data_IF_750391296638
#
_entry.id   IF_750391296638
#
_cell.length_a   1.000
_cell.length_b   1.000
_cell.length_c   1.000
_cell.angle_alpha   90.00
_cell.angle_beta   90.00
_cell.angle_gamma   90.00
#
_symmetry.space_group_name_H-M   'P 1'
#
loop_
_entity.id
_entity.type
_entity.pdbx_description
1 polymer ?
#
# COMPACT_ATOMS: atom_id res chain seq x y z
N UNK A 1 6.64 -20.43 -0.44
CA UNK A 1 5.89 -20.76 -1.00
C UNK A 1 5.09 -19.48 -1.18
N UNK A 2 4.67 -19.21 -2.34
CA UNK A 2 3.66 -17.94 -2.97
C UNK A 2 2.65 -17.51 -1.77
N UNK A 3 2.42 -16.03 -1.63
CA UNK A 3 1.70 -15.64 -0.37
C UNK A 3 -0.15 -15.70 -1.25
N UNK A 4 -0.77 -16.45 -1.11
CA UNK A 4 -2.03 -16.66 -1.67
C UNK A 4 -2.99 -15.36 -0.99
N UNK A 5 -3.49 -14.91 -1.42
CA UNK A 5 -4.59 -13.83 -0.44
C UNK A 5 -5.70 -14.67 -0.03
N UNK A 6 -6.61 -14.68 1.02
CA UNK A 6 -7.82 -14.88 1.38
C UNK A 6 -8.72 -14.76 0.09
N UNK A 7 -9.40 -15.60 -0.21
CA UNK A 7 -11.15 -15.40 -1.22
C UNK A 7 -12.33 -16.03 -0.62
N UNK A 8 -12.76 -15.63 -0.05
CA UNK A 8 -13.94 -15.59 -0.01
C UNK A 8 -15.45 -14.58 -0.62
N UNK A 9 -15.57 -16.06 -1.61
CA UNK A 9 -16.92 -15.70 -2.48
C UNK A 9 -17.90 -15.84 -2.24
N UNK A 10 -18.07 -16.61 -1.00
CA UNK A 10 -19.64 -17.28 -0.53
C UNK A 10 -19.91 -16.78 0.94
N UNK A 11 -19.03 -15.55 1.62
CA UNK A 11 -19.62 -14.60 2.19
C UNK A 11 -21.26 -14.10 1.72
N UNK A 12 -21.87 -13.43 2.99
CA UNK A 12 -22.97 -12.96 2.81
C UNK A 12 -23.02 -11.53 2.54
N UNK A 13 -24.02 -10.76 1.83
CA UNK A 13 -23.67 -9.68 0.91
C UNK A 13 -24.16 -9.15 -0.04
N UNK A 14 -24.11 -7.70 -0.72
CA UNK A 14 -23.97 -7.40 -1.81
C UNK A 14 -22.43 -7.01 -2.53
N UNK A 15 -21.51 -6.59 -1.30
CA UNK A 15 -20.61 -6.04 -1.59
C UNK A 15 -19.50 -6.74 -1.26
N UNK A 16 -18.13 -6.33 -1.99
CA UNK A 16 -16.70 -6.89 -1.84
C UNK A 16 -15.94 -6.41 -0.80
N UNK A 17 -15.35 -6.75 0.01
CA UNK A 17 -14.56 -6.54 0.81
C UNK A 17 -12.76 -6.88 0.57
N UNK A 18 -11.73 -5.66 0.08
CA UNK A 18 -10.50 -5.90 -0.45
C UNK A 18 -9.70 -5.19 0.93
N UNK A 19 -8.79 -5.97 1.34
CA UNK A 19 -8.35 -5.85 1.98
C UNK A 19 -6.53 -5.98 1.68
N UNK A 20 -5.58 -5.50 1.67
CA UNK A 20 -3.97 -5.20 1.11
C UNK A 20 -3.25 -4.70 2.55
N UNK A 21 -2.31 -5.17 2.25
CA UNK A 21 -0.69 -4.22 3.21
C UNK A 21 0.34 -3.39 2.08
N UNK A 22 0.81 -2.15 2.28
CA UNK A 22 1.99 -1.98 2.41
C UNK A 22 3.34 -2.21 3.52
N UNK A 23 4.20 -2.25 3.59
CA UNK A 23 5.90 -2.71 3.87
C UNK A 23 6.80 -1.83 3.63
N UNK A 24 6.74 -0.75 4.37
CA UNK A 24 7.60 0.32 4.52
C UNK A 24 9.03 0.25 4.54
N UNK A 25 9.98 0.75 4.15
CA UNK A 25 11.79 0.39 3.83
C UNK A 25 12.07 0.24 5.38
N UNK A 26 11.35 0.25 6.02
CA UNK A 26 11.75 0.10 8.44
C UNK A 26 10.89 -1.38 8.42
N UNK A 27 9.78 -2.30 7.50
CA UNK A 27 9.75 -3.75 7.62
C UNK A 27 8.25 -3.38 8.25
N UNK A 28 7.85 -2.16 8.02
CA UNK A 28 6.33 -1.69 9.38
C UNK A 28 5.32 -2.05 8.16
N UNK A 29 4.44 -2.75 8.77
CA UNK A 29 3.02 -3.20 8.06
C UNK A 29 2.10 -2.07 8.45
N UNK A 30 1.23 -1.91 7.26
CA UNK A 30 0.22 -0.97 6.89
C UNK A 30 -0.51 -1.87 6.59
N UNK A 31 -1.94 -2.14 7.24
CA UNK A 31 -3.03 -2.90 6.54
C UNK A 31 -3.87 -1.66 6.57
N UNK A 32 -4.74 -1.81 4.96
CA UNK A 32 -5.81 -1.70 5.07
C UNK A 32 -7.20 -1.74 4.16
N UNK A 33 -8.20 -1.45 3.96
CA UNK A 33 -9.32 -2.42 3.78
C UNK A 33 -10.33 -0.93 2.46
N UNK A 34 -11.17 -1.33 1.66
CA UNK A 34 -11.98 -0.70 1.00
C UNK A 34 -13.31 -1.77 0.71
N UNK A 35 -14.38 -1.08 1.13
CA UNK A 35 -15.58 -2.35 0.20
C UNK A 35 -16.65 -1.45 -0.61
N UNK A 36 -16.41 -2.11 -1.59
CA UNK A 36 -16.53 -1.63 -3.20
C UNK A 36 -18.10 -2.08 -3.43
N UNK A 37 -18.71 -1.60 -3.81
CA UNK A 37 -19.97 -1.85 -4.51
C UNK A 37 -20.16 -2.91 -5.34
N UNK A 38 -20.90 -4.00 -5.32
CA UNK A 38 -21.19 -5.02 -6.03
C UNK A 38 -20.60 -6.50 -4.86
N UNK A 39 -20.98 -7.69 -5.85
CA UNK A 39 -20.65 -8.87 -5.42
C UNK A 39 -19.54 -9.61 -5.93
N UNK A 40 -18.33 -9.82 -5.65
CA UNK A 40 -17.50 -10.75 -6.08
C UNK A 40 -17.71 -12.09 -6.81
N UNK A 41 -17.60 -12.51 -7.99
CA UNK A 41 -17.56 -13.50 -8.62
C UNK A 41 -16.82 -14.67 -8.39
N UNK A 42 -16.72 -16.24 -8.18
CA UNK A 42 -15.63 -16.82 -8.42
C UNK A 42 -14.70 -16.28 -10.06
N UNK A 43 -15.26 -15.98 -11.09
CA UNK A 43 -14.63 -15.07 -12.56
C UNK A 43 -13.89 -13.93 -12.26
N UNK A 44 -14.53 -13.15 -11.46
CA UNK A 44 -13.39 -11.66 -11.22
C UNK A 44 -12.09 -12.39 -10.12
N UNK A 45 -12.79 -13.54 -9.11
CA UNK A 45 -11.67 -13.31 -7.61
C UNK A 45 -10.41 -13.87 -8.93
N UNK A 46 -10.78 -14.62 -9.61
CA UNK A 46 -9.78 -15.72 -10.67
C UNK A 46 -8.94 -14.22 -11.52
N UNK A 47 -9.80 -13.36 -11.90
CA UNK A 47 -9.00 -12.42 -12.56
C UNK A 47 -7.88 -11.41 -11.93
N UNK A 48 -8.31 -11.46 -10.70
CA UNK A 48 -7.73 -10.81 -9.44
C UNK A 48 -6.49 -11.16 -9.23
N UNK A 49 -6.65 -12.26 -9.24
CA UNK A 49 -5.55 -13.13 -8.75
C UNK A 49 -4.45 -13.44 -9.98
N UNK A 50 -4.90 -13.51 -11.11
CA UNK A 50 -3.99 -14.23 -12.09
C UNK A 50 -2.66 -13.22 -12.89
N UNK A 51 -3.16 -11.37 -11.99
CA UNK A 51 -2.29 -10.91 -12.27
C UNK A 51 -1.14 -10.66 -11.24
N UNK A 52 -1.39 -11.09 -9.77
CA UNK A 52 -0.66 -10.71 -8.97
C UNK A 52 0.72 -11.42 -9.38
N UNK A 53 2.23 -10.84 -8.23
CA UNK A 53 3.75 -11.35 -8.84
C UNK A 53 3.22 -12.35 -8.20
N UNK A 54 4.09 -13.01 -8.28
CA UNK A 54 4.62 -14.63 -7.38
C UNK A 54 4.38 -14.30 -5.56
N UNK A 55 4.81 -13.30 -5.32
CA UNK A 55 4.58 -12.74 -4.05
C UNK A 55 3.34 -12.58 -3.69
N UNK A 56 2.21 -12.19 -4.30
CA UNK A 56 0.85 -12.10 -4.48
C UNK A 56 0.68 -10.52 -4.17
N UNK A 57 1.63 -9.71 -5.01
CA UNK A 57 2.03 -8.22 -5.02
C UNK A 57 1.10 -7.83 -6.05
N UNK A 58 0.94 -6.46 -6.25
CA UNK A 58 0.20 -5.56 -7.07
C UNK A 58 0.33 -3.97 -6.99
N UNK A 59 0.21 -2.97 -7.77
CA UNK A 59 0.75 -1.71 -7.53
C UNK A 59 -0.82 -1.65 -7.99
N UNK A 60 -1.43 -0.66 -6.61
CA UNK A 60 -3.14 -0.15 -6.24
C UNK A 60 -3.33 0.85 -7.06
N UNK A 61 -2.34 2.24 -7.35
CA UNK A 61 -2.50 3.01 -8.09
C UNK A 61 -3.09 2.27 -9.59
N UNK A 62 -2.29 1.75 -10.22
CA UNK A 62 -2.39 1.14 -11.83
C UNK A 62 -4.10 0.91 -12.04
N UNK A 63 -4.79 0.23 -10.64
CA UNK A 63 -5.98 -0.18 -10.99
C UNK A 63 -7.10 1.06 -10.23
N UNK A 64 -6.64 1.65 -10.19
CA UNK A 64 -6.99 3.56 -9.15
C UNK A 64 -7.58 2.75 -7.90
N UNK A 65 -6.67 1.96 -6.91
CA UNK A 65 -6.75 1.87 -5.77
C UNK A 65 -6.29 2.60 -4.81
N UNK A 66 -6.15 3.44 -3.81
CA UNK A 66 -5.57 4.31 -3.20
C UNK A 66 -4.13 3.65 -2.45
N UNK A 67 -2.60 4.48 -2.86
CA UNK A 67 -1.76 3.85 -2.49
C UNK A 67 -1.45 4.09 -1.15
N UNK A 68 -0.79 3.26 -0.08
CA UNK A 68 -0.79 3.50 1.38
C UNK A 68 0.00 4.69 1.97
N UNK A 69 1.42 4.71 0.93
CA UNK A 69 2.31 5.60 1.75
C UNK A 69 1.90 6.69 1.73
N UNK A 70 0.52 7.31 0.95
CA UNK A 70 0.17 9.15 1.12
C UNK A 70 -0.65 9.24 2.96
N UNK A 71 -1.04 8.15 3.24
CA UNK A 71 -1.66 8.03 4.58
C UNK A 71 -0.64 7.98 5.67
N UNK A 72 0.75 7.08 5.69
CA UNK A 72 1.36 6.08 6.27
C UNK A 72 2.67 7.78 6.54
N UNK A 73 3.10 7.75 5.51
CA UNK A 73 4.77 8.48 6.02
C UNK A 73 4.60 9.79 5.95
N UNK A 74 3.56 10.37 4.75
CA UNK A 74 3.40 11.96 4.35
C UNK A 74 4.86 12.33 4.17
N UNK A 75 5.53 11.71 3.55
CA UNK A 75 6.53 12.00 2.38
C UNK A 75 7.10 10.72 1.69
N UNK A 76 7.74 11.03 0.74
CA UNK A 76 8.43 9.41 -0.31
C UNK A 76 9.83 9.29 0.01
N UNK A 77 10.55 8.42 0.33
CA UNK A 77 11.26 7.71 0.44
C UNK A 77 12.43 6.83 -0.60
N UNK A 78 13.09 7.36 -1.79
CA UNK A 78 12.96 7.22 -3.22
C UNK A 78 13.75 5.83 -3.20
N UNK A 79 14.51 5.32 -1.61
CA UNK A 79 15.43 4.65 -1.74
C UNK A 79 15.23 3.33 -0.74
N UNK A 80 13.91 3.52 0.06
CA UNK A 80 13.41 2.77 0.97
C UNK A 80 11.77 2.70 0.69
N UNK A 81 11.35 3.28 0.27
CA UNK A 81 9.68 3.08 -0.04
C UNK A 81 9.63 2.25 -1.94
N UNK A 82 8.73 2.20 -1.89
CA UNK A 82 8.33 1.33 -2.95
C UNK A 82 6.42 1.05 -3.38
N UNK A 83 6.44 1.08 -4.74
CA UNK A 83 4.73 0.92 -5.05
C UNK A 83 4.44 -0.16 -4.51
N UNK A 84 4.76 -0.80 -4.29
CA UNK A 84 3.92 -2.41 -4.08
C UNK A 84 3.19 -3.00 -3.21
N UNK A 85 1.96 -3.45 -3.31
CA UNK A 85 1.66 -3.75 -1.59
C UNK A 85 1.32 -5.35 -2.15
N UNK A 86 0.95 -5.79 -1.23
CA UNK A 86 0.15 -7.34 -1.11
C UNK A 86 -0.94 -6.93 -0.87
N UNK A 87 -1.45 -8.14 -1.59
CA UNK A 87 -3.06 -8.31 -1.76
C UNK A 87 -3.54 -9.74 -0.62
N UNK A 88 -4.28 -9.07 0.37
CA UNK A 88 -3.99 -9.94 1.63
C UNK A 88 -5.74 -10.87 1.66
N UNK A 89 -6.41 -10.08 1.54
CA UNK A 89 -8.11 -10.77 1.44
C UNK A 89 -9.09 -9.80 0.21
N UNK A 90 -9.99 -10.85 -0.03
CA UNK A 90 -10.80 -10.74 -1.58
C UNK A 90 -12.33 -11.19 -0.31
N UNK A 91 -13.20 -10.37 0.21
CA UNK A 91 -14.52 -11.08 0.66
C UNK A 91 -15.57 -10.56 0.27
N UNK A 92 -17.00 -10.80 0.04
CA UNK A 92 -18.49 -10.49 0.30
C UNK A 92 -18.20 -9.95 2.02
N UNK A 93 -19.08 -9.35 1.48
CA UNK A 93 -19.45 -8.56 2.70
C UNK A 93 -20.60 -7.47 3.15
N UNK A 94 -21.17 -7.64 3.94
CA UNK A 94 -22.62 -6.58 4.26
C UNK A 94 -22.38 -5.15 4.39
N UNK A 95 -20.84 -4.79 4.55
CA UNK A 95 -20.62 -3.66 4.58
C UNK A 95 -21.13 -2.62 3.71
N UNK A 96 -21.29 -1.24 3.87
CA UNK A 96 -21.39 -0.31 3.47
C UNK A 96 -20.51 0.06 2.26
N UNK A 97 -20.30 0.19 0.90
CA UNK A 97 -19.41 0.88 0.24
C UNK A 97 -18.83 1.99 0.67
N UNK A 98 -17.47 2.24 0.57
CA UNK A 98 -16.60 3.49 1.13
C UNK A 98 -16.01 3.63 -0.19
N UNK A 99 -15.70 2.72 -0.80
CA UNK A 99 -14.74 3.05 -2.30
C UNK A 99 -15.68 4.10 -3.23
N UNK A 100 -14.58 4.77 -3.58
CA UNK A 100 -15.13 5.99 -4.88
C UNK A 100 -15.68 5.36 -6.40
N UNK A 101 -15.29 3.68 -6.65
CA UNK A 101 -15.94 2.79 -7.97
C UNK A 101 -16.62 1.60 -7.27
N UNK A 102 -16.79 1.31 -7.95
CA UNK A 102 -17.86 -0.13 -8.37
C UNK A 102 -16.78 -1.62 -8.76
N UNK A 103 -16.86 -2.60 -7.83
CA UNK A 103 -16.09 -3.67 -8.09
C UNK A 103 -16.32 -4.16 -9.75
N UNK A 104 -17.38 -3.69 -10.47
CA UNK A 104 -16.92 -4.19 -11.93
C UNK A 104 -16.08 -3.57 -12.68
N UNK A 105 -16.14 -1.98 -11.93
CA UNK A 105 -15.20 -1.02 -12.64
C UNK A 105 -13.13 -1.46 -12.28
N UNK A 106 -13.63 -1.61 -10.77
CA UNK A 106 -11.61 -1.79 -10.55
C UNK A 106 -11.43 -3.62 -11.57
N UNK A 107 -12.19 -4.48 -11.07
CA UNK A 107 -12.09 -5.47 -12.23
C UNK A 107 -11.69 -5.48 -13.50
N UNK A 108 -12.60 -4.57 -14.49
CA UNK A 108 -12.43 -4.35 -15.70
C UNK A 108 -10.83 -3.54 -15.80
N UNK A 109 -10.56 -2.64 -14.69
CA UNK A 109 -9.20 -1.93 -14.54
C UNK A 109 -8.09 -3.13 -14.63
N UNK A 110 -8.43 -4.64 -13.74
CA UNK A 110 -7.46 -4.91 -13.34
C UNK A 110 -7.41 -6.18 -14.69
N UNK A 111 -8.00 -6.60 -15.29
CA UNK A 111 -8.38 -7.22 -16.41
C UNK A 111 -7.71 -6.46 -17.61
N UNK A 112 -7.86 -5.60 -17.98
CA UNK A 112 -7.57 -4.65 -19.12
C UNK A 112 -5.75 -4.20 -18.64
N UNK A 113 -5.26 -4.34 -17.35
CA UNK A 113 -3.78 -3.86 -17.27
C UNK A 113 -3.32 -5.12 -18.08
N UNK A 114 -2.34 -4.34 -18.59
CA UNK A 114 -0.97 -5.71 -19.54
C UNK A 114 -0.25 -5.71 -18.57
N UNK A 115 0.43 -5.31 -17.81
CA UNK A 115 1.69 -5.45 -16.64
C UNK A 115 1.45 -4.06 -15.72
N UNK A 116 1.61 -4.38 -14.36
CA UNK A 116 1.80 -3.59 -13.33
C UNK A 116 3.46 -2.18 -13.49
N UNK A 117 2.96 -0.96 -13.77
CA UNK A 117 4.14 -0.07 -13.56
C UNK A 117 4.40 0.54 -12.39
N UNK A 118 5.25 -0.28 -11.67
CA UNK A 118 5.49 0.83 -10.38
C UNK A 118 6.83 1.77 -10.77
N UNK A 119 6.78 1.98 -11.42
CA UNK A 119 7.99 2.75 -11.89
C UNK A 119 6.90 4.25 -11.97
N UNK A 120 5.82 4.57 -13.03
CA UNK A 120 4.73 5.38 -13.02
C UNK A 120 4.43 5.49 -11.79
N UNK A 121 3.93 4.55 -10.93
CA UNK A 121 3.67 5.00 -9.61
C UNK A 121 4.52 5.61 -8.54
N UNK A 122 5.39 5.44 -8.47
CA UNK A 122 6.52 5.63 -7.56
C UNK A 122 6.73 7.67 -8.34
N UNK A 123 7.15 7.74 -9.85
CA UNK A 123 7.46 8.93 -10.00
C UNK A 123 5.98 10.12 -9.03
N UNK A 124 4.71 9.30 -9.68
CA UNK A 124 3.57 10.07 -9.22
C UNK A 124 4.06 10.38 -7.92
N UNK A 125 3.98 9.63 -6.57
CA UNK A 125 4.22 9.48 -4.97
C UNK A 125 5.49 10.58 -4.98
N UNK A 126 6.39 10.38 -5.66
CA UNK A 126 7.38 11.71 -5.73
C UNK A 126 7.20 12.73 -5.71
N UNK A 127 6.24 13.05 -6.96
CA UNK A 127 5.21 14.27 -7.73
C UNK A 127 4.52 14.79 -5.97
N UNK A 128 3.57 14.06 -5.20
CA UNK A 128 3.05 13.97 -4.62
C UNK A 128 3.20 14.63 -3.29
N UNK A 129 4.28 13.99 -2.83
CA UNK A 129 4.51 13.81 -1.50
C UNK A 129 5.93 14.47 -0.88
N UNK A 130 6.57 14.90 -1.91
CA UNK A 130 7.98 15.10 -1.96
C UNK A 130 9.20 14.11 -1.05
N UNK A 131 10.31 14.52 -1.41
CA UNK A 131 11.38 13.65 -0.61
C UNK A 131 10.74 14.22 1.06
N UNK A 132 11.70 13.01 2.03
CA UNK A 132 11.84 13.46 3.59
C UNK A 132 11.92 14.79 3.56
N UNK A 133 11.52 15.33 4.99
CA UNK A 133 12.39 16.48 5.38
C UNK A 133 13.86 16.28 5.87
N UNK A 134 14.87 16.92 5.49
CA UNK A 134 16.10 16.99 5.69
C UNK A 134 15.99 16.56 7.44
N UNK A 135 16.68 15.45 7.56
CA UNK A 135 16.85 15.50 9.29
C UNK A 135 18.01 16.00 9.44
N UNK A 136 17.83 17.40 10.31
CA UNK A 136 18.85 18.54 10.56
C UNK A 136 19.74 17.62 11.51
N UNK A 137 21.15 17.62 10.94
CA UNK A 137 22.04 16.73 11.57
C UNK A 137 21.93 17.00 13.40
N UNK A 138 21.45 16.25 14.46
CA UNK A 138 21.36 16.22 15.34
C UNK A 138 22.71 16.10 15.87
N UNK A 139 24.31 16.26 15.23
CA UNK A 139 25.43 16.46 16.15
C UNK A 139 26.01 18.06 15.86
N UNK A 140 25.63 19.14 16.42
CA UNK A 140 26.70 19.84 17.13
C UNK A 140 25.96 20.57 18.75
N UNK A 141 26.65 20.07 19.85
CA UNK A 141 27.76 20.19 20.23
C UNK A 141 27.94 19.21 21.59
N UNK A 142 28.83 18.13 21.94
CA UNK A 142 28.98 17.64 23.04
C UNK A 142 30.28 17.57 23.18
N UNK A 143 30.70 19.17 23.05
CA UNK A 143 32.25 19.36 23.51
C UNK A 143 32.47 20.34 24.12
N UNK A 144 32.36 19.92 25.62
CA UNK A 144 33.35 21.03 26.71
C UNK A 144 33.87 20.37 27.38
N UNK A 145 35.02 19.94 27.22
CA UNK A 145 36.06 19.15 28.73
C UNK A 145 35.87 20.36 29.69
N UNK A 146 35.52 20.02 30.82
CA UNK A 146 35.74 20.71 32.18
C UNK A 146 36.62 20.75 32.44
N UNK A 147 37.21 22.22 32.63
CA UNK A 147 38.44 22.82 32.69
C UNK A 147 38.61 22.20 34.23
N UNK A 148 39.79 21.79 34.83
CA UNK A 148 40.29 21.24 36.42
C UNK A 148 40.34 22.44 37.21
N UNK A 149 39.62 22.72 38.39
CA UNK A 149 39.51 23.13 39.18
C UNK A 149 40.85 23.71 39.77
N UNK A 150 41.58 25.12 39.91
CA UNK A 150 42.58 25.75 40.95
C UNK A 150 42.10 25.05 42.31
N UNK A 151 43.65 23.82 42.92
CA UNK A 151 43.61 23.78 43.89
C UNK A 151 43.97 25.37 44.79
N UNK A 152 43.38 25.85 45.76
CA UNK A 152 43.84 26.69 46.62
C UNK A 152 42.74 26.29 48.23
#
# INVERSE_FOLDING_TARGET
MPRQPLIDVEGPGPNTRISWTYTDGSNHKHTHRSVYAGRISVGQAAVLVSKLTQGGEFVPADVGMSMLQLVVNGFWHPTLDHAWHTLDAVEVSRESPDADTDLVVLVERWAALKEWDPDAAEEKLSEELGPPPDQDDEEEDADEPASPAPAA
#
